data_IF_261692791713
#
_entry.id   IF_261692791713
#
_cell.length_a   1.000
_cell.length_b   1.000
_cell.length_c   1.000
_cell.angle_alpha   90.00
_cell.angle_beta   90.00
_cell.angle_gamma   90.00
#
_symmetry.space_group_name_H-M   'P 1'
#
loop_
_entity.id
_entity.type
_entity.pdbx_description
1 polymer ?
#
# COMPACT_ATOMS: atom_id res chain seq x y z
N UNK A 1 -15.48 -10.77 2.73
CA UNK A 1 -14.94 -10.65 1.74
C UNK A 1 -14.12 -9.53 1.41
N UNK A 2 -13.06 -9.30 1.35
CA UNK A 2 -12.33 -7.94 1.37
C UNK A 2 -11.10 -7.95 -0.22
N UNK A 3 -11.30 -6.87 -0.79
CA UNK A 3 -10.03 -7.16 -1.95
C UNK A 3 -8.55 -7.64 -1.14
N UNK A 4 -8.25 -6.74 -0.59
CA UNK A 4 -7.02 -6.86 0.17
C UNK A 4 -6.82 -8.04 1.09
N UNK A 5 -7.58 -8.46 1.84
CA UNK A 5 -7.59 -10.18 2.75
C UNK A 5 -7.51 -11.35 1.14
N UNK A 6 -8.39 -11.34 -0.11
CA UNK A 6 -8.41 -11.96 -0.58
C UNK A 6 -7.21 -11.87 -1.80
N UNK A 7 -6.66 -10.83 -1.36
CA UNK A 7 -5.63 -11.29 -2.56
C UNK A 7 -4.05 -11.24 -1.79
N UNK A 8 -3.89 -11.02 -0.81
CA UNK A 8 -2.84 -11.49 0.17
C UNK A 8 -2.32 -12.78 -0.39
N UNK A 9 -2.72 -13.88 -0.08
CA UNK A 9 -1.97 -15.26 -0.55
C UNK A 9 -1.39 -15.10 -2.01
N UNK A 10 -1.54 -14.06 -2.66
CA UNK A 10 -0.49 -14.28 -3.98
C UNK A 10 0.64 -12.82 -3.60
N UNK A 11 0.40 -12.24 -2.65
CA UNK A 11 1.57 -11.26 -2.44
C UNK A 11 2.80 -12.07 -1.98
N UNK A 12 3.90 -11.23 -3.24
CA UNK A 12 4.96 -11.61 -2.48
C UNK A 12 5.47 -10.52 -1.75
N UNK A 13 7.18 -11.31 -1.78
CA UNK A 13 8.19 -9.92 -1.17
C UNK A 13 9.62 -10.07 -1.40
N UNK A 14 9.70 -9.60 -3.06
CA UNK A 14 10.95 -10.15 -3.44
C UNK A 14 11.89 -8.90 -3.27
N UNK A 15 13.11 -9.52 -3.27
CA UNK A 15 14.03 -8.51 -2.84
C UNK A 15 14.97 -7.85 -4.10
N UNK A 16 15.30 -6.58 -4.66
CA UNK A 16 15.64 -6.51 -5.44
C UNK A 16 17.45 -6.19 -5.18
N UNK A 17 17.88 -7.08 -6.48
CA UNK A 17 19.37 -7.44 -6.60
C UNK A 17 19.30 -6.24 -8.27
N UNK A 18 20.47 -7.37 -8.68
CA UNK A 18 21.25 -6.83 -9.85
C UNK A 18 21.14 -7.55 -11.11
N UNK A 19 20.01 -8.19 -10.57
CA UNK A 19 19.65 -9.50 -11.67
C UNK A 19 18.23 -9.91 -11.61
N UNK A 20 17.44 -9.14 -10.54
CA UNK A 20 16.13 -9.20 -10.07
C UNK A 20 15.51 -7.95 -9.93
N UNK A 21 14.15 -7.79 -10.64
CA UNK A 21 13.37 -6.68 -9.77
C UNK A 21 12.94 -6.88 -8.59
N UNK A 22 12.87 -6.02 -7.58
CA UNK A 22 12.34 -6.22 -6.14
C UNK A 22 11.81 -5.18 -5.35
N UNK A 23 11.41 -5.43 -4.10
CA UNK A 23 11.40 -4.53 -3.13
C UNK A 23 12.80 -3.77 -2.91
N UNK A 24 13.20 -2.42 -2.66
CA UNK A 24 14.65 -2.14 -1.90
C UNK A 24 14.41 -2.44 -0.51
N UNK A 25 15.60 -2.56 0.29
CA UNK A 25 15.53 -2.92 1.84
C UNK A 25 14.85 -2.11 2.61
N UNK A 26 14.69 -1.01 2.11
CA UNK A 26 13.77 0.21 3.08
C UNK A 26 12.88 -0.17 2.69
N UNK A 27 12.08 -0.22 1.73
CA UNK A 27 10.46 -1.15 1.54
C UNK A 27 10.07 -2.39 1.85
N UNK A 28 11.47 -3.16 2.09
CA UNK A 28 10.30 -4.44 2.71
C UNK A 28 10.63 -4.20 4.32
N UNK A 29 11.64 -3.47 4.87
CA UNK A 29 11.84 -2.89 6.40
C UNK A 29 10.25 -2.56 6.71
N UNK A 30 10.07 -1.50 5.97
CA UNK A 30 9.18 -1.10 6.15
C UNK A 30 7.59 -1.69 6.07
N UNK A 31 7.21 -2.08 5.62
CA UNK A 31 6.20 -3.07 5.47
C UNK A 31 6.08 -4.25 6.55
N UNK A 32 7.45 -4.89 6.69
CA UNK A 32 7.38 -5.85 7.96
C UNK A 32 7.75 -5.26 9.51
N UNK A 33 7.64 -3.83 9.61
CA UNK A 33 7.73 -3.29 10.68
C UNK A 33 6.45 -2.93 10.86
N UNK A 34 5.46 -2.33 9.90
CA UNK A 34 4.20 -2.30 10.32
C UNK A 34 3.42 -3.40 10.47
N UNK A 35 4.04 -4.58 9.63
CA UNK A 35 3.08 -5.80 10.11
C UNK A 35 3.26 -6.57 11.72
N UNK A 36 4.40 -6.38 11.61
CA UNK A 36 5.29 -6.49 13.56
C UNK A 36 4.08 -5.20 14.63
N UNK A 37 4.27 -4.54 14.02
CA UNK A 37 3.61 -3.17 15.04
C UNK A 37 2.05 -3.72 15.18
N UNK A 38 1.49 -4.10 14.51
CA UNK A 38 -0.23 -4.32 14.48
C UNK A 38 -0.72 -5.89 14.56
N UNK A 39 0.78 -6.70 14.73
CA UNK A 39 0.07 -7.93 15.30
C UNK A 39 0.15 -7.68 16.54
N UNK A 40 0.86 -7.12 17.76
CA UNK A 40 0.25 -7.04 18.97
C UNK A 40 0.01 -5.60 19.56
N UNK A 41 -0.54 -4.29 18.87
CA UNK A 41 -0.61 -3.18 19.08
C UNK A 41 -1.65 -2.71 18.14
N UNK A 42 -2.60 -1.88 18.51
CA UNK A 42 -3.63 -1.21 18.28
C UNK A 42 -3.50 0.46 18.05
N UNK A 43 -2.51 0.66 18.77
CA UNK A 43 -2.38 2.33 18.98
C UNK A 43 -1.48 3.04 17.50
N UNK A 44 -1.83 3.83 16.78
CA UNK A 44 -1.39 4.25 15.39
C UNK A 44 0.55 4.10 15.44
N UNK A 45 1.18 3.58 14.84
CA UNK A 45 2.74 3.65 13.97
C UNK A 45 2.49 4.58 13.54
N UNK A 46 4.33 4.83 13.51
CA UNK A 46 4.52 6.28 12.39
C UNK A 46 5.67 5.46 11.87
N UNK A 47 6.16 5.37 10.44
CA UNK A 47 7.12 5.13 9.75
C UNK A 47 7.73 6.46 8.64
N UNK A 48 9.36 6.21 9.12
CA UNK A 48 9.80 7.72 8.71
C UNK A 48 10.44 6.70 7.42
N UNK A 49 10.55 7.30 6.07
CA UNK A 49 11.44 6.93 4.98
C UNK A 49 12.29 8.39 4.37
N UNK A 50 13.33 7.83 4.21
CA UNK A 50 14.20 8.99 3.37
C UNK A 50 13.02 9.24 2.01
N UNK A 51 13.14 10.68 1.39
CA UNK A 51 13.07 10.78 0.02
C UNK A 51 13.69 10.18 -0.80
N UNK A 52 12.78 9.28 -1.74
CA UNK A 52 13.43 8.52 -2.85
C UNK A 52 13.32 7.35 -2.53
N UNK A 53 13.07 7.16 -1.38
CA UNK A 53 12.62 5.01 -0.85
C UNK A 53 11.56 4.49 -0.96
N UNK A 54 10.86 5.04 -1.85
CA UNK A 54 9.48 4.55 -2.42
C UNK A 54 8.59 4.21 -1.24
N UNK A 55 7.86 5.49 -0.88
CA UNK A 55 7.08 5.16 0.39
C UNK A 55 6.13 5.13 -0.26
N UNK A 56 5.51 5.32 -1.68
CA UNK A 56 4.13 5.02 -2.07
C UNK A 56 3.87 3.34 -2.21
N UNK A 57 5.06 2.57 -2.24
CA UNK A 57 5.32 1.55 -2.71
C UNK A 57 4.63 0.44 -1.44
N UNK A 58 5.51 1.22 -0.22
CA UNK A 58 5.19 0.45 1.00
C UNK A 58 3.66 1.18 1.31
N UNK A 59 3.20 2.32 1.84
CA UNK A 59 1.81 2.38 1.76
C UNK A 59 0.70 1.46 0.99
N UNK A 60 1.02 1.30 -0.10
CA UNK A 60 -0.06 0.22 -0.67
C UNK A 60 0.15 -0.87 0.13
N UNK A 61 1.40 -1.86 0.25
CA UNK A 61 1.99 -2.74 0.42
C UNK A 61 0.94 -3.11 1.68
N UNK A 62 0.91 -2.11 2.84
CA UNK A 62 0.74 -2.16 3.83
C UNK A 62 -1.24 -2.74 3.84
N UNK A 63 -1.35 -2.20 2.71
CA UNK A 63 -2.91 -2.37 2.97
C UNK A 63 -3.24 -4.06 2.79
N UNK A 64 -1.97 -4.58 2.11
CA UNK A 64 -2.44 -5.85 1.57
C UNK A 64 -1.78 -6.52 2.98
N UNK A 65 -0.20 -6.45 3.14
CA UNK A 65 -0.33 -7.50 3.87
C UNK A 65 -0.69 -7.04 5.62
N UNK A 66 -1.79 -5.95 6.30
CA UNK A 66 -2.71 -5.55 7.19
C UNK A 66 -3.80 -6.52 6.86
N UNK A 67 -4.15 -6.60 5.64
CA UNK A 67 -5.30 -7.48 5.11
C UNK A 67 -6.87 -6.32 5.14
N UNK A 68 -6.13 -5.12 5.00
CA UNK A 68 -7.11 -4.43 5.44
C UNK A 68 -8.60 -4.45 4.54
N UNK A 69 -9.55 -4.25 5.22
CA UNK A 69 -11.03 -4.25 4.83
C UNK A 69 -11.27 -2.89 4.13
N UNK A 70 -11.04 -1.95 4.74
CA UNK A 70 -10.66 -0.59 4.11
C UNK A 70 -9.81 0.35 4.60
N UNK A 71 -9.65 0.99 3.17
CA UNK A 71 -8.05 2.03 3.66
C UNK A 71 -8.36 3.71 3.15
N UNK A 72 -8.29 4.51 3.90
CA UNK A 72 -8.45 5.67 3.93
C UNK A 72 -7.11 6.11 3.89
N UNK A 73 -6.95 6.86 2.78
CA UNK A 73 -5.35 7.56 2.87
C UNK A 73 -5.60 9.20 2.61
N UNK A 74 -5.06 10.25 3.68
CA UNK A 74 -5.07 11.05 3.29
C UNK A 74 -3.91 11.90 3.40
N UNK A 75 -3.81 12.81 1.90
CA UNK A 75 -2.82 13.34 0.98
C UNK A 75 -2.90 14.67 1.33
N UNK A 76 -1.27 15.51 2.09
CA UNK A 76 -1.56 16.83 2.33
C UNK A 76 -1.67 17.73 1.08
N UNK A 77 -1.84 17.14 -0.47
CA UNK A 77 -2.26 18.23 -1.75
C UNK A 77 -3.42 17.30 -2.70
N UNK A 78 -3.78 17.72 -3.75
CA UNK A 78 -3.99 17.67 -4.77
C UNK A 78 -3.16 16.17 -5.48
N UNK A 79 -2.05 17.25 -6.10
CA UNK A 79 -1.05 16.22 -6.72
C UNK A 79 -0.85 15.01 -6.12
N UNK A 80 -0.06 14.87 -5.07
CA UNK A 80 0.01 13.78 -4.20
C UNK A 80 -1.36 12.66 -4.19
N UNK A 81 -2.39 13.33 -3.73
CA UNK A 81 -3.71 12.54 -3.80
C UNK A 81 -4.03 11.79 -5.29
N UNK A 82 -3.69 12.12 -6.16
CA UNK A 82 -4.16 11.95 -7.74
C UNK A 82 -2.74 11.25 -7.37
N UNK A 83 -1.80 10.87 -7.51
CA UNK A 83 -0.45 10.15 -8.06
C UNK A 83 -0.75 9.07 -7.15
N UNK A 84 -1.44 9.04 -5.68
CA UNK A 84 -1.52 7.63 -5.05
C UNK A 84 -2.94 7.35 -5.40
N UNK A 85 -3.57 7.76 -5.82
CA UNK A 85 -4.81 7.00 -6.20
C UNK A 85 -4.25 6.24 -7.87
N UNK A 86 -3.99 7.27 -8.86
CA UNK A 86 -3.22 6.36 -10.03
C UNK A 86 -2.54 5.19 -9.64
N UNK A 87 -1.58 5.32 -8.40
CA UNK A 87 -0.69 4.03 -8.35
C UNK A 87 -2.03 2.71 -7.43
N UNK A 88 -2.54 3.32 -6.53
CA UNK A 88 -3.77 2.01 -6.19
C UNK A 88 -4.48 1.56 -7.35
N UNK A 89 -5.15 2.39 -8.25
CA UNK A 89 -5.94 1.95 -9.37
C UNK A 89 -5.32 0.80 -10.42
N UNK A 90 -3.98 0.74 -10.49
CA UNK A 90 -2.85 0.16 -11.51
C UNK A 90 -2.26 -0.40 -10.98
N UNK A 91 -1.37 -0.83 -9.46
CA UNK A 91 -0.89 -1.07 -8.83
C UNK A 91 0.92 -1.60 -9.43
N UNK A 92 1.06 -0.70 -10.57
CA UNK A 92 1.89 -1.02 -11.27
C UNK A 92 3.22 -0.76 -10.89
N UNK A 93 3.55 -0.04 -9.55
CA UNK A 93 4.67 0.13 -8.68
C UNK A 93 5.32 -1.96 -8.50
N UNK A 94 4.16 -2.03 -7.42
CA UNK A 94 4.19 -3.79 -7.22
C UNK A 94 4.45 -4.29 -7.97
N UNK A 95 3.24 -4.35 -9.07
CA UNK A 95 3.44 -5.38 -10.28
C UNK A 95 4.93 -5.34 -10.97
N UNK A 96 5.66 -4.27 -10.81
CA UNK A 96 6.70 -4.11 -11.78
C UNK A 96 7.96 -4.68 -10.61
N UNK A 97 7.80 -4.61 -9.02
CA UNK A 97 9.03 -5.14 -8.24
C UNK A 97 8.65 -6.46 -8.52
N UNK A 98 7.25 -7.44 -9.10
CA UNK A 98 7.28 -8.40 -8.66
C UNK A 98 6.16 -9.40 -7.35
N UNK A 99 6.17 -7.99 -6.72
CA UNK A 99 5.27 -8.09 -5.62
C UNK A 99 3.30 -8.52 -5.61
N UNK A 100 3.53 -8.02 -6.84
CA UNK A 100 1.72 -8.98 -7.63
C UNK A 100 2.15 -9.25 -9.06
N UNK A 101 1.39 -10.04 -9.00
CA UNK A 101 1.44 -11.05 -10.39
C UNK A 101 0.84 -9.44 -11.70
N UNK A 102 1.42 -9.85 -12.55
CA UNK A 102 0.67 -8.34 -13.35
C UNK A 102 -0.91 -8.54 -14.10
N UNK A 103 -1.55 -9.30 -13.70
CA UNK A 103 -3.09 -9.69 -14.57
C UNK A 103 -3.78 -9.82 -12.51
N UNK A 104 -3.29 -9.11 -11.39
CA UNK A 104 -3.59 -9.05 -10.40
C UNK A 104 -5.25 -7.84 -10.65
N UNK A 105 -6.23 -8.02 -10.32
CA UNK A 105 -7.39 -7.00 -10.01
C UNK A 105 -6.85 -6.03 -9.61
N UNK A 106 -7.28 -4.42 -9.65
CA UNK A 106 -7.15 -3.42 -8.81
C UNK A 106 -8.29 -3.64 -8.03
N UNK A 107 -8.06 -2.25 -6.69
CA UNK A 107 -9.59 -2.40 -5.48
C UNK A 107 -10.46 -1.48 -6.45
N UNK A 108 -11.15 -1.49 -5.70
CA UNK A 108 -12.02 0.04 -5.71
C UNK A 108 -11.44 1.32 -4.87
N UNK A 109 -11.33 2.49 -6.04
CA UNK A 109 -10.40 3.41 -5.66
C UNK A 109 -11.80 4.52 -5.69
N UNK A 110 -12.27 5.53 -4.51
CA UNK A 110 -12.80 6.45 -4.98
C UNK A 110 -11.92 7.82 -4.28
N UNK A 111 -11.86 9.00 -4.80
CA UNK A 111 -11.25 10.22 -4.48
C UNK A 111 -12.08 11.10 -4.30
N UNK A 112 -12.21 11.50 -2.96
CA UNK A 112 -12.99 12.82 -2.86
C UNK A 112 -12.33 14.30 -2.06
N UNK A 113 -13.08 14.65 -2.05
CA UNK A 113 -12.47 16.50 -2.08
C UNK A 113 -13.21 17.01 -0.99
N UNK A 114 -14.37 16.58 -0.54
CA UNK A 114 -15.53 17.05 0.70
C UNK A 114 -14.77 16.01 1.97
N UNK A 115 -15.30 16.63 2.64
CA UNK A 115 -15.47 16.26 4.47
C UNK A 115 -16.43 15.14 3.94
N UNK A 116 -15.45 13.86 4.86
CA UNK A 116 -16.50 12.56 5.07
C UNK A 116 -16.98 12.84 6.40
N UNK A 117 -18.40 13.08 6.26
CA UNK A 117 -19.40 13.81 7.44
C UNK A 117 -20.53 12.62 8.31
N UNK A 118 -20.27 11.47 7.67
CA UNK A 118 -21.22 10.63 8.21
C UNK A 118 -20.76 9.04 7.77
N UNK A 119 -21.03 8.10 8.64
CA UNK A 119 -20.19 6.43 8.48
C UNK A 119 -21.07 6.08 6.98
N UNK A 120 -22.11 6.34 6.62
CA UNK A 120 -22.38 6.02 4.93
C UNK A 120 -21.94 6.90 3.71
N UNK A 121 -20.66 8.09 4.02
CA UNK A 121 -20.22 8.28 3.11
C UNK A 121 -18.81 7.12 2.95
N UNK A 122 -18.28 6.99 4.12
CA UNK A 122 -17.65 5.98 4.53
C UNK A 122 -17.37 4.65 3.73
#
# INVERSE_FOLDING_TARGET
MSYFSDAYPAFRYPLKSDDQAGLRPAQLGAIHAAAAHFVTRNDPGVITMPTGSGKTAVLIAAAFVLRARRVLIIAPSRLVREQIAEEVSTLATLKRAGALAEDTPAPRVHTTKTRITSAEAW
#
